data_IF_317700662317
#
_entry.id   IF_317700662317
#
_cell.length_a   1.000
_cell.length_b   1.000
_cell.length_c   1.000
_cell.angle_alpha   90.00
_cell.angle_beta   90.00
_cell.angle_gamma   90.00
#
_symmetry.space_group_name_H-M   'P 1'
#
loop_
_entity.id
_entity.type
_entity.pdbx_description
1 polymer ?
#
# COMPACT_ATOMS: atom_id res chain seq x y z
N UNK A 1 -7.93 -10.95 -14.18
CA UNK A 1 -6.97 -10.54 -13.00
C UNK A 1 -8.04 -10.53 -11.96
N UNK A 2 -7.90 -11.61 -10.40
CA UNK A 2 -8.75 -11.77 -9.25
C UNK A 2 -8.14 -10.89 -8.39
N UNK A 3 -7.82 -9.73 -8.26
CA UNK A 3 -7.42 -9.11 -7.63
C UNK A 3 -7.66 -7.45 -7.05
N UNK A 4 -6.72 -6.93 -6.45
CA UNK A 4 -7.19 -5.36 -6.86
C UNK A 4 -7.44 -4.78 -7.43
N UNK A 5 -8.43 -3.87 -7.55
CA UNK A 5 -8.77 -3.44 -9.51
C UNK A 5 -7.18 -1.87 -9.60
N UNK A 6 -6.34 -1.44 -8.81
CA UNK A 6 -5.72 -0.75 -9.15
C UNK A 6 -4.18 -1.74 -9.54
N UNK A 7 -3.99 -2.34 -9.15
CA UNK A 7 -3.15 -3.90 -9.84
C UNK A 7 -3.55 -4.16 -11.25
N UNK A 8 -4.95 -4.30 -11.69
CA UNK A 8 -5.49 -4.95 -12.83
C UNK A 8 -5.47 -3.86 -13.89
N UNK A 9 -5.50 -2.35 -13.30
CA UNK A 9 -5.04 -1.52 -14.05
C UNK A 9 -4.02 -0.86 -14.23
N UNK A 10 -2.55 -1.63 -13.46
CA UNK A 10 -1.77 -1.33 -13.32
C UNK A 10 -0.88 -2.06 -14.38
N UNK A 11 -1.47 -3.47 -14.41
CA UNK A 11 -0.44 -4.23 -15.51
C UNK A 11 -1.16 -4.02 -16.88
N UNK A 12 -2.91 -3.57 -17.14
CA UNK A 12 -3.12 -2.88 -17.98
C UNK A 12 -1.97 -1.82 -18.72
N UNK A 13 -1.56 -1.11 -17.81
CA UNK A 13 -0.83 0.32 -18.48
C UNK A 13 0.50 -0.21 -18.98
N UNK A 14 1.19 -1.09 -17.71
CA UNK A 14 2.86 -1.90 -18.23
C UNK A 14 2.94 -3.03 -19.21
N UNK A 15 1.62 -3.27 -19.64
CA UNK A 15 1.55 -4.85 -20.22
C UNK A 15 0.61 -4.29 -21.28
N UNK A 16 0.63 -3.07 -22.36
CA UNK A 16 -0.34 -2.89 -23.71
C UNK A 16 -0.74 -3.82 -24.69
N UNK A 17 0.40 -4.74 -24.79
CA UNK A 17 0.29 -5.93 -25.80
C UNK A 17 -0.33 -7.49 -25.29
N UNK A 18 -0.86 -7.17 -24.27
CA UNK A 18 -1.52 -8.25 -23.23
C UNK A 18 -3.13 -7.40 -23.12
N UNK A 19 -4.09 -8.73 -23.37
CA UNK A 19 -5.75 -8.18 -22.71
C UNK A 19 -5.67 -8.82 -21.40
N UNK A 20 -5.34 -7.61 -20.75
CA UNK A 20 -6.00 -7.90 -19.35
C UNK A 20 -6.87 -7.24 -18.93
N UNK A 21 -8.01 -8.08 -18.10
CA UNK A 21 -9.17 -7.80 -17.84
C UNK A 21 -9.48 -8.48 -16.46
N UNK A 22 -9.98 -6.95 -15.38
CA UNK A 22 -10.64 -7.15 -14.09
C UNK A 22 -11.55 -8.45 -14.23
N UNK A 23 -11.71 -9.52 -13.13
CA UNK A 23 -12.46 -10.81 -13.18
C UNK A 23 -13.72 -10.66 -12.95
N UNK A 24 -14.15 -9.77 -11.77
CA UNK A 24 -15.72 -9.60 -11.35
C UNK A 24 -15.88 -8.05 -12.18
N UNK A 25 -17.52 -8.85 -12.71
CA UNK A 25 -18.38 -7.52 -13.13
C UNK A 25 -18.58 -6.67 -11.95
N UNK A 26 -18.57 -6.58 -10.31
CA UNK A 26 -18.66 -5.96 -9.58
C UNK A 26 -17.08 -4.94 -9.39
N UNK A 27 -16.93 -3.99 -9.47
CA UNK A 27 -15.79 -3.14 -8.70
C UNK A 27 -15.48 -3.13 -7.23
N UNK A 28 -15.01 -4.27 -6.93
CA UNK A 28 -14.04 -4.41 -5.53
C UNK A 28 -13.25 -3.17 -5.35
N UNK A 29 -13.55 -1.70 -4.72
CA UNK A 29 -12.22 -0.94 -4.50
C UNK A 29 -12.10 -1.11 -2.53
N UNK A 30 -10.81 -1.96 -2.15
CA UNK A 30 -10.79 -1.80 -1.14
C UNK A 30 -10.57 -0.16 -0.28
N UNK A 31 -11.68 -0.08 0.73
CA UNK A 31 -12.26 0.67 1.25
C UNK A 31 -11.15 1.57 1.97
N UNK A 32 -10.23 0.89 2.83
CA UNK A 32 -8.86 1.24 3.24
C UNK A 32 -7.88 1.66 2.42
N UNK A 33 -7.60 0.80 1.21
CA UNK A 33 -6.63 1.89 0.43
C UNK A 33 -7.22 3.38 -0.31
N UNK A 34 -8.50 3.86 -0.32
CA UNK A 34 -9.24 4.73 -0.70
C UNK A 34 -9.04 5.97 0.46
N UNK A 35 -8.78 5.89 1.84
CA UNK A 35 -8.32 6.60 1.91
C UNK A 35 -6.97 7.44 1.92
N UNK A 36 -5.99 6.57 1.01
CA UNK A 36 -4.93 7.22 0.88
C UNK A 36 -5.56 8.33 -0.32
N UNK A 37 -5.37 9.49 -0.23
CA UNK A 37 -5.26 10.58 -1.25
C UNK A 37 -4.13 11.64 -1.73
N UNK A 38 -4.63 12.51 -2.06
CA UNK A 38 -3.56 13.83 -2.29
C UNK A 38 -3.62 14.65 -1.30
N UNK A 39 -4.54 15.02 -1.25
CA UNK A 39 -4.74 16.06 -0.56
C UNK A 39 -4.03 15.89 1.24
N UNK A 40 -4.28 14.11 1.69
CA UNK A 40 -4.08 13.60 3.06
C UNK A 40 -2.35 13.53 2.81
N UNK A 41 -1.67 12.77 1.97
CA UNK A 41 -0.59 13.46 1.02
C UNK A 41 0.18 14.62 1.70
N UNK A 42 -0.18 15.75 0.27
CA UNK A 42 0.49 16.85 0.22
C UNK A 42 -0.04 17.55 2.16
N UNK A 43 -0.74 17.50 2.82
CA UNK A 43 -0.71 17.90 4.00
C UNK A 43 -0.04 17.08 4.77
N UNK A 44 0.28 15.57 5.01
CA UNK A 44 1.46 15.03 5.49
C UNK A 44 3.19 15.71 5.28
N UNK A 45 2.99 15.68 3.85
CA UNK A 45 4.33 16.00 3.68
C UNK A 45 4.51 17.33 3.92
N UNK A 46 3.72 18.58 4.19
CA UNK A 46 3.88 19.81 4.58
C UNK A 46 4.16 20.10 6.22
N UNK A 47 3.64 19.20 6.91
CA UNK A 47 4.04 18.83 8.38
C UNK A 47 5.33 18.03 8.58
N UNK A 48 6.02 17.29 7.70
CA UNK A 48 7.15 16.94 7.86
C UNK A 48 8.36 17.73 7.45
N UNK A 49 7.73 18.79 6.37
CA UNK A 49 8.65 19.97 6.16
C UNK A 49 8.90 21.03 7.36
N UNK A 50 7.46 21.28 8.17
CA UNK A 50 7.48 21.92 9.09
C UNK A 50 7.98 21.61 10.18
N UNK A 51 8.62 20.82 10.72
CA UNK A 51 8.95 19.71 11.52
C UNK A 51 7.92 18.98 12.58
N UNK A 52 6.68 19.05 11.69
CA UNK A 52 5.88 18.77 13.05
C UNK A 52 4.75 17.35 12.58
N UNK A 53 5.73 16.17 12.63
CA UNK A 53 5.10 15.62 11.77
C UNK A 53 4.36 14.65 12.32
N UNK A 54 3.01 14.53 11.44
CA UNK A 54 1.49 13.65 12.03
C UNK A 54 1.71 12.36 11.70
N UNK A 55 0.52 11.43 12.37
CA UNK A 55 0.24 10.39 12.15
C UNK A 55 1.52 8.84 12.13
N UNK A 56 2.55 9.82 12.81
CA UNK A 56 4.05 9.06 13.29
C UNK A 56 3.90 7.85 13.41
N UNK A 57 3.85 6.57 12.66
CA UNK A 57 3.92 5.22 13.07
C UNK A 57 4.86 4.92 14.60
N UNK A 58 4.47 4.67 15.84
CA UNK A 58 4.75 3.58 16.62
C UNK A 58 4.29 2.08 16.76
N UNK A 59 5.27 1.60 16.77
CA UNK A 59 5.04 -0.11 17.34
C UNK A 59 5.39 -0.19 18.92
N UNK A 60 4.91 -0.52 19.85
CA UNK A 60 5.31 -1.05 20.69
C UNK A 60 6.98 -2.13 20.90
N UNK A 61 7.89 -1.93 21.87
CA UNK A 61 9.09 -2.07 21.34
C UNK A 61 9.43 -3.93 21.36
N UNK A 62 8.64 -4.19 22.35
CA UNK A 62 8.38 -5.85 22.30
C UNK A 62 7.75 -6.61 20.62
N UNK A 63 6.32 -5.65 20.64
CA UNK A 63 5.84 -6.21 19.41
C UNK A 63 6.44 -5.82 17.76
N UNK A 64 7.30 -4.83 18.01
CA UNK A 64 8.70 -4.69 16.86
C UNK A 64 9.49 -5.01 16.83
N UNK A 65 10.69 -5.94 17.89
CA UNK A 65 10.98 -6.97 17.60
C UNK A 65 10.76 -8.59 17.58
N UNK A 66 9.94 -8.83 18.28
CA UNK A 66 9.10 -9.74 17.59
C UNK A 66 8.95 -10.53 15.67
N UNK A 67 8.18 -9.43 15.43
CA UNK A 67 7.41 -8.65 14.21
C UNK A 67 9.05 -8.59 12.80
N UNK A 68 10.16 -8.77 13.91
CA UNK A 68 11.06 -8.18 12.72
C UNK A 68 12.06 -9.38 12.85
N UNK A 69 12.03 -9.93 13.45
CA UNK A 69 12.21 -11.54 13.43
C UNK A 69 11.50 -12.60 12.63
N UNK A 70 10.45 -12.44 12.86
CA UNK A 70 9.10 -13.23 11.52
C UNK A 70 9.39 -12.43 10.16
N UNK A 71 9.55 -10.56 10.10
CA UNK A 71 9.77 -10.73 8.50
C UNK A 71 11.34 -10.85 7.79
N UNK A 72 12.03 -11.05 8.93
CA UNK A 72 13.85 -11.35 8.59
C UNK A 72 13.72 -12.87 8.18
N UNK A 73 13.30 -13.55 9.02
CA UNK A 73 12.70 -15.32 8.36
C UNK A 73 12.40 -15.50 6.62
N UNK A 74 10.99 -15.10 6.86
CA UNK A 74 10.73 -14.60 5.62
C UNK A 74 11.86 -14.09 4.46
N UNK A 75 12.15 -13.48 4.55
CA UNK A 75 12.88 -12.54 3.55
C UNK A 75 14.71 -13.49 3.56
N UNK A 76 15.13 -14.55 4.33
CA UNK A 76 15.94 -14.74 4.18
C UNK A 76 16.06 -16.37 3.25
N UNK A 77 14.28 -16.90 3.19
CA UNK A 77 13.64 -18.04 2.24
C UNK A 77 13.18 -17.35 1.35
N UNK A 78 13.28 -16.56 0.71
CA UNK A 78 12.68 -15.66 -0.42
C UNK A 78 13.76 -15.44 -1.24
#
# INVERSE_FOLDING_TARGET
IGTELHLVNRLKQEHPEQEIHFLSPVVCMCATMYRIDLAHLCWSLENLAAGAPVNVIHVDPEVARWSLVALQRMLEVS
#
